data_IF_607607205236
#
_entry.id   IF_607607205236
#
_cell.length_a   1.000
_cell.length_b   1.000
_cell.length_c   1.000
_cell.angle_alpha   90.00
_cell.angle_beta   90.00
_cell.angle_gamma   90.00
#
_symmetry.space_group_name_H-M   'P 1'
#
loop_
_entity.id
_entity.type
_entity.pdbx_description
1 polymer ?
#
# COMPACT_ATOMS: atom_id res chain seq x y z
N UNK A 1 -30.04 -8.06 32.79
CA UNK A 1 -29.78 -6.84 31.95
C UNK A 1 -28.24 -6.90 31.61
N UNK A 2 -27.51 -6.54 32.83
CA UNK A 2 -25.76 -6.34 33.17
C UNK A 2 -25.08 -7.05 32.50
N UNK A 3 -25.16 -8.58 32.54
CA UNK A 3 -24.38 -9.65 31.66
C UNK A 3 -24.52 -9.33 30.24
N UNK A 4 -25.74 -9.20 29.72
CA UNK A 4 -25.57 -9.14 28.17
C UNK A 4 -24.76 -8.15 27.67
N UNK A 5 -24.89 -6.73 28.47
CA UNK A 5 -24.13 -5.56 27.65
C UNK A 5 -22.65 -6.06 28.08
N UNK A 6 -22.58 -6.85 29.12
CA UNK A 6 -20.99 -6.74 29.22
C UNK A 6 -19.98 -7.84 28.34
N UNK A 7 -21.43 -8.55 27.85
CA UNK A 7 -20.63 -9.37 26.56
C UNK A 7 -20.75 -8.51 25.30
N UNK A 8 -21.62 -8.00 25.19
CA UNK A 8 -21.50 -7.60 23.30
C UNK A 8 -20.71 -6.28 23.73
N UNK A 9 -20.48 -5.94 25.16
CA UNK A 9 -19.06 -4.60 24.51
C UNK A 9 -17.56 -5.80 24.30
N UNK A 10 -17.10 -7.17 24.91
CA UNK A 10 -15.94 -7.79 24.25
C UNK A 10 -16.39 -8.02 23.33
N UNK A 11 -17.34 -8.71 22.66
CA UNK A 11 -17.64 -9.29 21.02
C UNK A 11 -16.74 -8.05 20.31
N UNK A 12 -17.39 -6.82 20.91
CA UNK A 12 -17.20 -4.95 19.98
C UNK A 12 -15.90 -5.12 20.13
N UNK A 13 -15.09 -5.30 20.93
CA UNK A 13 -13.86 -5.04 21.26
C UNK A 13 -12.63 -5.71 20.33
N UNK A 14 -12.79 -6.86 20.40
CA UNK A 14 -12.66 -7.85 19.25
C UNK A 14 -12.36 -8.29 18.04
N UNK A 15 -13.65 -7.74 17.87
CA UNK A 15 -13.95 -7.67 15.96
C UNK A 15 -13.09 -6.17 15.38
N UNK A 16 -12.37 -5.36 15.95
CA UNK A 16 -11.50 -4.35 15.87
C UNK A 16 -10.11 -4.91 15.54
N UNK A 17 -9.81 -6.11 15.36
CA UNK A 17 -8.49 -6.36 15.73
C UNK A 17 -7.96 -7.49 13.87
N UNK A 18 -9.06 -7.33 13.41
CA UNK A 18 -8.96 -7.59 12.23
C UNK A 18 -8.85 -6.71 10.94
N UNK A 19 -8.84 -5.28 11.14
CA UNK A 19 -8.60 -4.70 10.23
C UNK A 19 -7.31 -4.14 9.97
N UNK A 20 -6.31 -4.61 9.22
CA UNK A 20 -5.21 -4.05 8.77
C UNK A 20 -5.50 -3.08 8.02
N UNK A 21 -6.34 -3.00 6.98
CA UNK A 21 -6.88 -2.08 6.26
C UNK A 21 -7.04 -0.68 6.78
N UNK A 22 -7.67 -1.02 8.14
CA UNK A 22 -8.15 0.68 8.31
C UNK A 22 -6.90 1.33 8.65
N UNK A 23 -6.21 0.85 9.62
CA UNK A 23 -4.63 1.90 9.89
C UNK A 23 -4.23 2.11 8.34
N UNK A 24 -4.11 1.48 7.29
CA UNK A 24 -3.56 1.95 6.28
C UNK A 24 -4.83 3.01 5.59
N UNK A 25 -6.08 3.13 5.45
CA UNK A 25 -6.67 4.06 5.29
C UNK A 25 -6.65 5.15 6.45
N UNK A 26 -6.48 4.54 7.37
CA UNK A 26 -6.27 6.24 8.65
C UNK A 26 -4.97 6.39 8.23
N UNK A 27 -3.73 6.19 8.42
CA UNK A 27 -2.06 6.29 7.72
C UNK A 27 -2.00 7.14 6.56
N UNK A 28 -2.96 6.89 5.57
CA UNK A 28 -2.89 7.79 4.52
C UNK A 28 -4.10 8.39 4.33
N UNK A 29 -4.98 8.76 5.26
CA UNK A 29 -6.24 9.71 4.94
C UNK A 29 -6.29 11.05 4.66
N UNK A 30 -5.03 11.97 4.89
CA UNK A 30 -4.72 12.73 4.31
C UNK A 30 -3.24 12.86 3.31
N UNK A 31 -2.95 11.72 2.79
CA UNK A 31 -2.16 11.52 1.86
C UNK A 31 -2.78 12.34 0.61
N UNK A 32 -1.87 12.96 -0.78
CA UNK A 32 -2.30 13.56 -1.99
C UNK A 32 -1.81 11.95 -2.46
N UNK A 33 -3.57 11.99 -3.34
CA UNK A 33 -2.72 10.67 -4.22
C UNK A 33 -2.44 10.84 -5.71
N UNK A 34 -0.75 10.77 -5.83
CA UNK A 34 -0.64 10.69 -6.93
C UNK A 34 0.02 9.83 -7.88
N UNK A 35 -0.92 10.53 -9.00
CA UNK A 35 -0.59 9.58 -10.18
C UNK A 35 0.62 9.05 -10.39
N UNK A 36 1.20 7.69 -10.42
CA UNK A 36 2.26 7.27 -11.23
C UNK A 36 2.60 7.94 -12.53
N UNK A 37 3.84 8.21 -12.99
CA UNK A 37 4.57 8.81 -14.46
C UNK A 37 4.02 7.50 -15.55
N UNK A 38 4.33 6.13 -15.08
CA UNK A 38 3.73 4.89 -15.41
C UNK A 38 3.05 3.75 -14.98
N UNK A 39 2.12 3.14 -15.61
CA UNK A 39 1.73 1.96 -14.95
C UNK A 39 1.30 0.43 -15.99
N UNK A 40 1.86 -0.61 -15.50
CA UNK A 40 2.07 -1.42 -16.36
C UNK A 40 2.45 -2.91 -15.79
N UNK A 41 2.32 -3.84 -16.54
CA UNK A 41 1.81 -5.35 -16.24
C UNK A 41 2.95 -5.81 -16.57
N UNK A 42 4.06 -6.74 -16.08
CA UNK A 42 5.00 -7.54 -16.50
C UNK A 42 4.77 -8.98 -16.26
N UNK A 43 5.01 -9.72 -16.89
CA UNK A 43 5.29 -11.66 -16.93
C UNK A 43 6.01 -11.56 -16.96
N UNK A 44 6.66 -12.28 -15.16
CA UNK A 44 8.17 -12.94 -14.84
C UNK A 44 7.84 -14.23 -14.41
N UNK A 45 7.68 -15.02 -15.78
CA UNK A 45 7.87 -16.54 -15.31
C UNK A 45 6.48 -17.20 -14.27
N UNK A 46 5.14 -16.97 -15.42
CA UNK A 46 3.87 -16.62 -14.44
C UNK A 46 3.94 -16.09 -13.56
N UNK A 47 3.97 -15.51 -13.49
CA UNK A 47 3.59 -14.42 -11.80
C UNK A 47 2.95 -13.09 -13.01
N UNK A 48 2.37 -12.14 -12.42
CA UNK A 48 2.05 -11.07 -12.75
C UNK A 48 1.94 -9.60 -12.18
N UNK A 49 2.72 -9.40 -12.32
CA UNK A 49 3.50 -8.44 -11.31
C UNK A 49 3.13 -6.80 -12.46
N UNK A 50 2.91 -6.30 -11.09
CA UNK A 50 2.08 -5.03 -11.49
C UNK A 50 3.47 -3.72 -10.78
N UNK A 51 3.61 -2.79 -12.14
CA UNK A 51 4.78 -1.91 -11.95
C UNK A 51 4.39 -0.43 -12.04
N UNK A 52 4.72 0.23 -10.83
CA UNK A 52 4.76 1.82 -10.71
C UNK A 52 5.73 2.41 -11.02
N UNK A 53 5.83 3.33 -12.08
CA UNK A 53 7.23 4.04 -12.12
C UNK A 53 6.53 5.32 -11.87
N UNK A 54 7.85 6.43 -10.96
CA UNK A 54 7.29 7.81 -10.53
C UNK A 54 8.63 8.49 -10.78
N UNK A 55 8.69 9.82 -10.56
CA UNK A 55 9.65 10.71 -10.53
C UNK A 55 9.44 11.23 -8.88
N UNK A 56 9.98 11.28 -8.27
CA UNK A 56 10.16 11.99 -6.98
C UNK A 56 9.84 13.75 -7.36
N UNK A 57 8.85 13.83 -6.29
CA UNK A 57 8.49 15.80 -6.68
C UNK A 57 9.70 16.61 -5.89
N UNK A 58 10.55 16.16 -5.10
CA UNK A 58 11.64 16.83 -4.45
C UNK A 58 12.56 16.24 -4.96
N UNK A 59 13.12 15.12 -6.01
CA UNK A 59 13.95 14.99 -6.50
C UNK A 59 13.81 14.60 -7.89
N UNK A 60 13.63 15.55 -9.10
CA UNK A 60 13.68 15.21 -10.43
C UNK A 60 14.55 14.15 -11.22
N UNK A 61 15.60 14.12 -10.53
CA UNK A 61 17.16 13.54 -11.07
C UNK A 61 17.36 11.96 -10.85
N UNK A 62 15.77 11.21 -9.86
CA UNK A 62 15.25 10.01 -9.31
C UNK A 62 14.17 9.78 -10.01
N UNK A 63 14.32 8.33 -11.00
CA UNK A 63 13.04 7.49 -11.15
C UNK A 63 13.32 6.17 -10.10
N UNK A 64 11.92 6.08 -9.40
CA UNK A 64 11.65 4.93 -8.79
C UNK A 64 10.76 3.99 -9.53
N UNK A 65 10.60 3.08 -9.28
CA UNK A 65 9.75 2.09 -9.45
C UNK A 65 9.58 0.98 -8.19
N UNK A 66 8.22 0.69 -8.41
CA UNK A 66 7.47 0.12 -7.15
C UNK A 66 7.18 -1.34 -8.21
N UNK A 67 7.69 -2.53 -7.85
CA UNK A 67 7.05 -3.70 -8.36
C UNK A 67 6.48 -4.37 -7.36
N UNK A 68 5.35 -4.95 -7.67
CA UNK A 68 4.23 -5.83 -6.72
C UNK A 68 3.69 -7.10 -7.27
N UNK A 69 4.19 -8.38 -6.72
CA UNK A 69 3.90 -9.35 -7.32
C UNK A 69 2.44 -9.69 -6.08
N UNK A 70 1.88 -11.11 -6.58
CA UNK A 70 0.62 -11.59 -5.19
C UNK A 70 1.12 -12.09 -3.72
N UNK A 71 2.40 -12.07 -3.63
CA UNK A 71 2.81 -12.04 -2.18
C UNK A 71 4.26 -10.81 -1.64
N UNK A 72 4.97 -10.18 -2.26
CA UNK A 72 6.08 -9.81 -2.14
C UNK A 72 6.04 -8.65 -3.41
N UNK A 73 6.37 -7.31 -2.87
CA UNK A 73 6.58 -6.42 -3.43
C UNK A 73 7.85 -5.46 -3.01
N UNK A 74 8.48 -4.43 -3.72
CA UNK A 74 9.65 -3.76 -3.50
C UNK A 74 9.80 -2.83 -4.42
N UNK A 75 10.19 -1.35 -3.96
CA UNK A 75 10.76 0.11 -4.64
C UNK A 75 12.20 -0.26 -4.29
N UNK A 76 12.58 0.58 -5.92
CA UNK A 76 14.43 0.79 -6.41
C UNK A 76 14.07 1.83 -6.80
N UNK A 77 14.90 2.96 -6.59
CA UNK A 77 15.29 4.42 -7.29
C UNK A 77 16.73 4.38 -8.01
N UNK A 78 16.36 4.90 -9.23
CA UNK A 78 17.74 4.36 -10.01
C UNK A 78 17.85 6.49 -10.18
N UNK A 79 19.44 6.76 -10.66
CA UNK A 79 19.58 7.76 -11.34
C UNK A 79 19.54 7.91 -12.77
N UNK A 80 18.62 9.16 -13.23
CA UNK A 80 18.45 9.42 -14.75
C UNK A 80 19.56 10.04 -15.70
N UNK A 81 20.60 10.14 -14.75
CA UNK A 81 21.34 10.92 -15.81
C UNK A 81 23.20 10.90 -15.77
N UNK A 82 22.78 9.68 -15.43
CA UNK A 82 24.55 8.30 -15.41
C UNK A 82 24.60 8.02 -16.73
#
# INVERSE_FOLDING_TARGET
MKIKASAFLITLVVSLSTQAGLWEKMTTMGAQTVKPSSEYLIETAGWNIRVYEWIPADNPNTRCMFAAGSQKGGVACYSIND
#
